data_IF_330040429241
#
_entry.id   IF_330040429241
#
_cell.length_a   1.000
_cell.length_b   1.000
_cell.length_c   1.000
_cell.angle_alpha   90.00
_cell.angle_beta   90.00
_cell.angle_gamma   90.00
#
_symmetry.space_group_name_H-M   'P 1'
#
loop_
_entity.id
_entity.type
_entity.pdbx_description
1 polymer ?
#
# COMPACT_ATOMS: atom_id res chain seq x y z
N UNK A 1 25.44 -6.66 4.05
CA UNK A 1 25.65 -7.14 4.63
C UNK A 1 26.38 -8.45 3.42
N UNK A 2 27.77 -8.14 3.99
CA UNK A 2 28.84 -8.33 2.88
C UNK A 2 28.89 -10.10 2.24
N UNK A 3 29.31 -10.95 3.58
CA UNK A 3 28.54 -12.68 3.26
C UNK A 3 27.83 -12.82 2.74
N UNK A 4 26.18 -12.51 2.41
CA UNK A 4 25.09 -12.65 1.40
C UNK A 4 25.30 -12.57 -0.08
N UNK A 5 26.28 -11.69 0.09
CA UNK A 5 26.77 -11.06 -1.66
C UNK A 5 27.39 -12.61 -1.94
N UNK A 6 28.51 -12.56 -1.44
CA UNK A 6 29.66 -13.53 -1.59
C UNK A 6 29.25 -15.09 -2.10
N UNK A 7 28.11 -15.47 -1.05
CA UNK A 7 27.14 -16.73 -1.02
C UNK A 7 26.84 -16.71 -2.17
N UNK A 8 25.66 -15.78 -2.60
CA UNK A 8 24.84 -15.44 -3.85
C UNK A 8 25.95 -15.92 -5.11
N UNK A 9 27.03 -15.13 -4.94
CA UNK A 9 28.05 -15.50 -5.79
C UNK A 9 28.29 -16.50 -6.31
N UNK A 10 28.88 -17.26 -5.79
CA UNK A 10 28.98 -18.47 -5.32
C UNK A 10 28.36 -19.87 -5.86
N UNK A 11 26.78 -19.68 -5.52
CA UNK A 11 25.66 -20.61 -5.31
C UNK A 11 25.06 -20.04 -6.64
N UNK A 12 25.26 -18.99 -7.44
CA UNK A 12 24.32 -18.51 -8.98
C UNK A 12 24.32 -19.33 -9.66
N UNK A 13 25.19 -20.45 -10.12
CA UNK A 13 24.88 -21.43 -11.00
C UNK A 13 23.94 -22.71 -10.22
N UNK A 14 24.09 -22.83 -9.39
CA UNK A 14 23.04 -24.04 -8.89
C UNK A 14 21.64 -23.66 -8.67
N UNK A 15 21.39 -24.92 -9.43
CA UNK A 15 19.37 -24.71 -10.18
C UNK A 15 18.52 -25.07 -9.46
N UNK A 16 18.87 -25.21 -8.19
CA UNK A 16 17.72 -25.52 -6.99
C UNK A 16 18.34 -25.70 -5.30
N UNK A 17 17.86 -25.43 -4.61
CA UNK A 17 17.61 -24.76 -3.64
C UNK A 17 17.29 -25.87 -2.66
N UNK A 18 16.52 -26.86 -3.24
CA UNK A 18 16.54 -27.82 -2.06
C UNK A 18 17.50 -28.46 -1.08
N UNK A 19 17.24 -28.51 0.36
CA UNK A 19 18.22 -28.98 1.21
C UNK A 19 18.06 -30.16 1.62
N UNK A 20 17.51 -31.17 0.65
CA UNK A 20 16.92 -32.84 0.49
C UNK A 20 17.92 -33.51 0.71
N UNK A 21 19.45 -33.35 -0.67
CA UNK A 21 19.87 -34.22 -0.87
C UNK A 21 21.75 -34.22 0.04
N UNK A 22 22.52 -35.06 0.42
CA UNK A 22 23.52 -35.11 0.72
C UNK A 22 24.57 -34.53 0.24
N UNK A 23 24.39 -34.26 -1.00
CA UNK A 23 25.26 -33.53 -2.35
C UNK A 23 25.08 -32.16 -2.21
N UNK A 24 24.04 -31.63 -1.67
CA UNK A 24 23.76 -30.55 -1.41
C UNK A 24 24.14 -29.52 0.03
N UNK A 25 23.95 -30.77 0.90
CA UNK A 25 24.95 -29.78 2.31
C UNK A 25 25.88 -29.78 1.95
N UNK A 26 26.80 -31.20 1.70
CA UNK A 26 28.30 -30.93 0.85
C UNK A 26 28.80 -29.57 0.27
N UNK A 27 27.56 -29.01 -1.11
CA UNK A 27 27.90 -28.05 -1.37
C UNK A 27 27.66 -26.53 -0.68
N UNK A 28 26.28 -26.90 0.27
CA UNK A 28 26.13 -26.14 1.23
C UNK A 28 27.85 -25.04 1.69
N UNK A 29 28.38 -26.57 2.27
CA UNK A 29 29.06 -26.09 3.69
C UNK A 29 30.77 -26.08 2.80
N UNK A 30 31.22 -26.17 1.29
CA UNK A 30 31.78 -25.54 1.02
C UNK A 30 31.42 -23.92 0.52
N UNK A 31 30.62 -24.12 -0.33
CA UNK A 31 29.83 -22.79 -0.35
C UNK A 31 29.99 -21.45 1.06
N UNK A 32 29.65 -22.03 2.10
CA UNK A 32 29.81 -21.28 3.60
C UNK A 32 31.15 -21.39 4.01
N UNK A 33 31.83 -22.48 3.73
CA UNK A 33 33.33 -21.73 3.88
C UNK A 33 34.35 -21.36 2.87
N UNK A 34 33.86 -20.77 2.20
CA UNK A 34 34.12 -19.86 1.05
C UNK A 34 33.84 -18.39 1.16
N UNK A 35 32.51 -18.81 1.90
CA UNK A 35 31.99 -17.33 1.56
C UNK A 35 32.49 -16.48 3.06
N UNK A 36 32.34 -17.09 3.89
CA UNK A 36 32.79 -16.77 5.21
C UNK A 36 34.07 -16.52 5.28
N UNK A 37 35.22 -17.33 4.03
CA UNK A 37 36.71 -16.59 4.19
C UNK A 37 36.58 -15.49 3.57
N UNK A 38 35.68 -15.13 2.80
CA UNK A 38 35.92 -13.90 1.53
C UNK A 38 35.38 -12.82 2.67
N UNK A 39 34.12 -12.80 3.59
CA UNK A 39 33.44 -11.88 4.32
C UNK A 39 33.95 -11.96 5.31
N UNK A 40 34.63 -12.56 6.28
CA UNK A 40 35.30 -12.63 7.60
C UNK A 40 36.67 -12.10 7.71
N UNK A 41 36.93 -10.95 6.95
CA UNK A 41 38.19 -9.75 6.79
C UNK A 41 38.46 -9.10 8.16
N UNK A 42 39.23 -8.89 8.49
CA UNK A 42 39.78 -7.32 9.21
C UNK A 42 39.27 -6.39 8.82
N UNK A 43 39.34 -5.80 7.13
CA UNK A 43 38.79 -4.58 6.42
C UNK A 43 37.55 -4.84 6.57
N UNK A 44 36.61 -6.00 6.12
CA UNK A 44 35.05 -6.17 6.43
C UNK A 44 34.85 -5.84 7.99
N UNK A 45 35.23 -6.65 8.83
CA UNK A 45 34.60 -6.61 10.24
C UNK A 45 34.61 -5.41 10.60
N UNK A 46 35.81 -4.57 10.15
CA UNK A 46 36.24 -3.00 10.88
C UNK A 46 35.18 -2.21 10.25
N UNK A 47 34.92 -2.38 8.22
CA UNK A 47 33.99 -1.64 7.93
C UNK A 47 32.58 -1.97 8.24
N UNK A 48 32.32 -2.78 9.18
CA UNK A 48 30.76 -3.08 9.50
C UNK A 48 30.98 -2.24 10.71
N UNK A 49 31.54 -2.77 11.87
CA UNK A 49 31.41 -1.58 12.99
C UNK A 49 31.53 0.02 12.70
N UNK A 50 32.17 0.47 11.45
CA UNK A 50 32.43 1.66 11.21
C UNK A 50 30.90 2.02 10.49
N UNK A 51 30.01 1.48 9.59
CA UNK A 51 28.78 1.58 9.49
C UNK A 51 27.93 1.57 10.20
N UNK A 52 28.21 0.79 10.99
CA UNK A 52 26.82 0.82 12.62
C UNK A 52 27.41 1.97 13.20
N UNK A 53 29.09 2.72 13.42
CA UNK A 53 29.11 3.45 14.08
C UNK A 53 29.55 3.12 15.50
N UNK A 54 29.78 1.90 15.38
CA UNK A 54 30.20 1.15 17.10
C UNK A 54 31.95 1.08 17.19
N UNK A 55 32.62 1.31 16.55
CA UNK A 55 34.07 1.84 15.89
C UNK A 55 34.38 2.68 15.39
N UNK A 56 35.14 3.32 15.15
CA UNK A 56 35.88 3.79 16.50
C UNK A 56 34.88 4.47 17.22
N UNK A 57 34.73 4.25 18.80
CA UNK A 57 33.97 4.88 19.87
C UNK A 57 34.33 6.23 19.74
N UNK A 58 33.21 6.79 19.10
CA UNK A 58 32.92 8.45 19.11
C UNK A 58 32.24 8.78 20.29
N UNK A 59 32.70 9.26 21.15
CA UNK A 59 31.58 10.15 22.18
C UNK A 59 30.72 11.12 21.50
N UNK A 60 31.61 11.82 20.99
CA UNK A 60 31.08 13.14 20.55
C UNK A 60 30.16 12.87 19.61
N UNK A 61 29.72 11.72 18.80
CA UNK A 61 28.96 11.48 18.48
C UNK A 61 27.66 10.85 18.68
N UNK A 62 27.66 9.78 20.30
CA UNK A 62 26.96 9.60 21.01
C UNK A 62 26.16 11.15 21.49
N UNK A 63 26.68 11.91 21.90
CA UNK A 63 26.28 13.32 22.75
C UNK A 63 25.29 13.85 21.57
N UNK A 64 26.26 13.64 19.82
CA UNK A 64 25.18 14.63 19.42
C UNK A 64 24.10 13.79 18.69
N UNK A 65 23.79 12.78 19.24
CA UNK A 65 22.46 12.12 19.53
C UNK A 65 21.71 12.02 20.12
N UNK A 66 21.89 12.67 21.63
CA UNK A 66 21.25 13.27 22.81
C UNK A 66 20.72 14.56 22.37
N UNK A 67 21.52 15.23 21.60
CA UNK A 67 20.49 16.49 21.59
C UNK A 67 19.15 16.72 20.48
N UNK A 68 18.74 17.16 20.63
CA UNK A 68 16.80 17.12 20.22
C UNK A 68 16.97 17.41 18.73
N UNK A 69 17.01 16.28 18.18
CA UNK A 69 17.02 17.02 16.42
C UNK A 69 15.06 17.16 16.16
N UNK A 70 15.39 18.21 15.23
CA UNK A 70 13.73 18.87 14.96
C UNK A 70 13.58 17.82 13.77
N UNK A 71 12.61 16.74 13.97
CA UNK A 71 11.97 16.06 13.03
C UNK A 71 11.78 16.97 11.70
N UNK A 72 12.15 17.25 11.06
CA UNK A 72 11.37 18.05 9.85
C UNK A 72 10.80 17.19 8.91
N UNK A 73 9.26 16.92 8.79
CA UNK A 73 8.60 15.87 8.67
C UNK A 73 8.93 15.94 7.12
N UNK A 74 9.32 14.96 6.69
CA UNK A 74 9.43 14.61 5.43
C UNK A 74 7.71 14.95 4.92
N UNK A 75 7.68 15.94 3.47
CA UNK A 75 6.48 16.29 3.02
C UNK A 75 6.48 14.52 2.36
N UNK A 76 4.80 14.01 2.94
CA UNK A 76 4.38 12.68 2.24
C UNK A 76 3.74 13.52 0.67
N UNK A 77 5.15 13.36 0.00
CA UNK A 77 4.55 13.18 -1.48
C UNK A 77 3.75 11.88 -1.64
N UNK A 78 2.43 11.72 -1.49
CA UNK A 78 1.10 10.53 -1.80
C UNK A 78 1.69 10.15 -3.37
N UNK A 79 1.59 8.88 -3.24
CA UNK A 79 2.19 7.91 -4.37
C UNK A 79 0.85 8.60 -5.59
N UNK A 80 1.25 9.25 -6.93
CA UNK A 80 0.90 10.08 -7.64
C UNK A 80 0.21 9.01 -8.44
N UNK A 81 -0.89 8.28 -8.38
CA UNK A 81 -2.04 7.73 -9.56
C UNK A 81 -1.77 8.20 -10.47
N UNK A 82 -1.69 7.43 -11.82
CA UNK A 82 -1.77 7.66 -13.33
C UNK A 82 -2.51 8.36 -13.74
N UNK A 83 -3.03 9.29 -14.56
CA UNK A 83 -4.37 9.79 -14.77
C UNK A 83 -4.86 9.04 -15.28
N UNK A 84 -5.86 8.38 -15.12
CA UNK A 84 -6.89 7.44 -16.45
C UNK A 84 -6.68 8.06 -17.55
N UNK A 85 -6.08 6.69 -18.85
CA UNK A 85 -5.99 7.87 -20.28
C UNK A 85 -7.61 7.27 -20.53
N UNK A 86 -7.52 8.56 -21.14
CA UNK A 86 -9.18 8.91 -21.92
C UNK A 86 -8.82 8.03 -23.22
N UNK A 87 -9.78 6.99 -23.54
CA UNK A 87 -9.92 6.40 -24.42
C UNK A 87 -10.57 7.21 -25.96
N UNK A 88 -9.81 7.72 -26.91
CA UNK A 88 -9.43 8.76 -27.62
C UNK A 88 -10.22 7.57 -29.23
N UNK A 89 -10.26 6.26 -29.40
CA UNK A 89 -10.80 6.01 -30.39
C UNK A 89 -12.16 5.17 -30.46
N UNK A 90 -12.87 5.28 -30.99
CA UNK A 90 -14.60 5.46 -30.97
C UNK A 90 -14.41 3.19 -31.30
N UNK A 91 -13.18 2.99 -31.77
CA UNK A 91 -13.15 1.85 -32.21
C UNK A 91 -11.84 0.89 -31.23
N UNK A 92 -11.94 1.46 -30.23
CA UNK A 92 -10.73 0.63 -29.27
C UNK A 92 -11.73 -0.58 -28.23
N UNK A 93 -11.81 -1.44 -28.64
CA UNK A 93 -12.97 -2.35 -27.64
C UNK A 93 -11.97 -2.89 -25.90
N UNK A 94 -12.81 -1.79 -24.82
CA UNK A 94 -11.98 -1.85 -23.74
C UNK A 94 -12.75 -3.13 -23.36
N UNK A 95 -11.90 -2.91 -21.72
CA UNK A 95 -12.78 -4.08 -21.15
C UNK A 95 -13.74 -3.91 -20.70
N UNK A 96 -14.82 -4.84 -20.23
CA UNK A 96 -16.05 -4.30 -20.03
C UNK A 96 -16.38 -4.53 -18.79
N UNK A 97 -16.97 -3.48 -17.77
CA UNK A 97 -16.94 -3.50 -16.71
C UNK A 97 -18.12 -3.93 -15.56
N UNK A 98 -19.16 -3.94 -16.80
CA UNK A 98 -20.39 -4.44 -16.67
C UNK A 98 -21.05 -5.28 -17.21
N UNK A 99 -22.60 -5.58 -17.96
CA UNK A 99 -23.55 -6.31 -18.54
C UNK A 99 -23.94 -5.22 -19.43
N UNK A 100 -24.01 -3.77 -19.10
CA UNK A 100 -24.21 -3.01 -20.06
C UNK A 100 -23.11 -2.37 -20.84
N UNK A 101 -21.99 -2.26 -20.66
CA UNK A 101 -20.86 -2.04 -21.39
C UNK A 101 -21.21 -2.98 -22.95
N UNK A 102 -20.78 -4.31 -22.11
CA UNK A 102 -21.08 -5.51 -23.35
C UNK A 102 -22.40 -5.13 -24.33
N UNK A 103 -23.97 -4.97 -23.84
CA UNK A 103 -25.06 -4.75 -24.82
C UNK A 103 -24.45 -3.92 -25.33
N UNK A 104 -23.74 -2.48 -24.93
CA UNK A 104 -23.73 -1.48 -26.08
C UNK A 104 -22.41 -2.35 -27.07
N UNK A 105 -21.21 -2.85 -26.73
CA UNK A 105 -20.32 -3.45 -27.67
C UNK A 105 -21.30 -4.65 -28.30
N UNK A 106 -22.11 -4.68 -28.40
CA UNK A 106 -22.92 -5.85 -28.95
C UNK A 106 -23.59 -5.14 -30.26
N UNK A 107 -24.59 -4.00 -29.95
CA UNK A 107 -25.45 -2.83 -30.48
C UNK A 107 -24.35 -2.11 -31.71
N UNK A 108 -23.43 -1.88 -31.07
CA UNK A 108 -22.07 -1.52 -32.17
C UNK A 108 -21.68 -2.26 -32.82
N UNK A 109 -21.10 -3.70 -32.71
CA UNK A 109 -21.22 -4.60 -33.50
C UNK A 109 -22.10 -5.31 -34.61
N UNK A 110 -23.62 -4.98 -34.03
CA UNK A 110 -24.55 -5.21 -35.14
C UNK A 110 -24.73 -3.96 -36.06
N UNK A 111 -24.70 -2.63 -35.51
CA UNK A 111 -24.55 -1.99 -36.62
C UNK A 111 -23.26 -1.77 -37.73
N UNK A 112 -22.38 -2.56 -36.99
CA UNK A 112 -20.93 -2.27 -38.13
C UNK A 112 -20.87 -3.40 -39.03
N UNK A 113 -22.38 -4.23 -39.61
CA UNK A 113 -22.73 -4.78 -40.42
C UNK A 113 -22.32 -6.90 -40.24
N UNK A 114 -21.71 -6.79 -38.93
CA UNK A 114 -21.84 -8.80 -38.37
C UNK A 114 -23.20 -8.73 -38.10
N UNK A 115 -24.27 -9.53 -39.23
CA UNK A 115 -25.77 -9.83 -39.41
C UNK A 115 -25.56 -11.17 -38.22
N UNK A 116 -26.39 -10.33 -36.69
CA UNK A 116 -26.63 -11.99 -35.45
C UNK A 116 -26.14 -13.06 -35.88
N UNK A 117 -25.06 -13.43 -35.59
CA UNK A 117 -24.36 -15.32 -35.84
C UNK A 117 -25.14 -15.22 -34.11
N UNK A 118 -26.08 -16.02 -34.28
CA UNK A 118 -26.74 -17.27 -33.06
C UNK A 118 -26.09 -17.37 -32.07
N UNK A 119 -24.59 -17.91 -31.77
CA UNK A 119 -23.77 -18.20 -31.48
C UNK A 119 -22.91 -16.97 -30.81
N UNK A 120 -22.88 -15.70 -31.45
CA UNK A 120 -21.95 -14.21 -31.22
C UNK A 120 -22.77 -13.85 -29.75
N UNK A 121 -24.07 -14.03 -30.20
CA UNK A 121 -24.94 -13.31 -29.28
C UNK A 121 -25.29 -14.23 -28.07
N UNK A 122 -25.36 -15.47 -28.00
CA UNK A 122 -25.28 -16.50 -26.96
C UNK A 122 -23.78 -16.25 -25.86
N UNK A 123 -22.80 -16.13 -26.33
CA UNK A 123 -21.19 -16.03 -25.93
C UNK A 123 -21.28 -14.69 -25.68
N UNK A 124 -22.01 -13.58 -25.49
CA UNK A 124 -22.21 -12.55 -25.22
C UNK A 124 -23.31 -12.10 -23.89
N UNK A 125 -24.16 -13.06 -24.43
CA UNK A 125 -25.44 -13.10 -23.43
C UNK A 125 -24.63 -13.93 -21.85
N UNK A 126 -23.63 -15.35 -22.24
CA UNK A 126 -22.97 -15.77 -21.35
C UNK A 126 -21.95 -14.82 -20.35
N UNK A 127 -20.99 -14.08 -21.31
CA UNK A 127 -20.50 -13.08 -20.83
C UNK A 127 -20.79 -12.08 -19.86
N UNK A 128 -21.96 -11.66 -20.22
CA UNK A 128 -23.22 -10.35 -19.38
C UNK A 128 -23.11 -11.61 -18.03
N UNK A 129 -23.81 -12.43 -18.14
CA UNK A 129 -24.63 -13.10 -17.14
C UNK A 129 -22.69 -13.47 -15.83
N UNK A 130 -21.82 -13.66 -16.62
CA UNK A 130 -20.71 -14.23 -15.78
C UNK A 130 -20.12 -12.84 -15.50
N UNK A 131 -19.82 -11.73 -15.57
CA UNK A 131 -19.65 -10.16 -15.16
C UNK A 131 -20.75 -10.05 -14.46
N UNK A 132 -21.84 -10.39 -14.35
CA UNK A 132 -22.99 -9.33 -13.33
C UNK A 132 -22.71 -10.46 -12.08
N UNK A 133 -22.25 -12.08 -12.16
CA UNK A 133 -22.16 -12.56 -11.25
C UNK A 133 -20.66 -12.31 -10.54
N UNK A 134 -19.58 -12.39 -11.51
CA UNK A 134 -18.40 -11.58 -10.51
C UNK A 134 -18.68 -10.41 -9.97
N UNK A 135 -19.31 -9.55 -10.12
CA UNK A 135 -19.65 -7.80 -9.45
C UNK A 135 -20.33 -8.05 -8.79
N UNK A 136 -21.26 -9.61 -8.41
CA UNK A 136 -22.25 -9.48 -7.12
C UNK A 136 -21.30 -10.10 -6.10
N UNK A 137 -20.20 -11.28 -6.56
CA UNK A 137 -19.30 -11.75 -5.65
C UNK A 137 -18.50 -10.31 -5.43
N UNK A 138 -18.08 -9.85 -5.80
CA UNK A 138 -16.94 -8.67 -5.84
C UNK A 138 -17.91 -7.93 -4.46
N UNK A 139 -18.61 -7.10 -4.81
CA UNK A 139 -20.17 -6.75 -3.93
C UNK A 139 -20.01 -7.42 -2.60
N UNK A 140 -20.36 -8.90 -2.45
CA UNK A 140 -20.61 -9.34 -1.08
C UNK A 140 -19.06 -9.17 -0.47
N UNK A 141 -18.08 -9.50 -0.99
CA UNK A 141 -16.89 -9.73 -0.44
C UNK A 141 -16.14 -8.39 -0.01
N UNK A 142 -16.93 -7.11 -0.44
CA UNK A 142 -16.49 -5.69 0.10
C UNK A 142 -16.99 -5.40 0.95
N UNK A 143 -18.59 -5.76 1.33
CA UNK A 143 -19.16 -5.75 2.78
C UNK A 143 -19.04 -6.86 3.63
N UNK A 144 -18.56 -7.79 3.71
CA UNK A 144 -17.80 -8.88 4.78
C UNK A 144 -16.97 -8.29 5.01
N UNK A 145 -15.71 -7.57 4.33
CA UNK A 145 -14.49 -6.69 4.64
C UNK A 145 -15.27 -5.77 5.02
N UNK A 146 -16.05 -5.02 5.03
CA UNK A 146 -16.22 -3.70 5.45
C UNK A 146 -16.87 -3.77 7.03
N UNK A 147 -17.62 -5.10 7.14
CA UNK A 147 -17.84 -5.41 8.67
C UNK A 147 -16.90 -6.17 9.39
N UNK A 148 -16.05 -7.18 8.77
CA UNK A 148 -14.90 -7.45 9.55
C UNK A 148 -14.06 -6.73 9.85
N UNK A 149 -13.66 -5.71 9.30
CA UNK A 149 -13.07 -3.86 9.37
C UNK A 149 -14.14 -3.35 10.68
N UNK A 150 -14.76 -3.23 10.51
CA UNK A 150 -15.48 -2.50 11.99
C UNK A 150 -15.69 -3.53 13.05
N UNK A 151 -15.39 -4.90 13.13
CA UNK A 151 -15.49 -5.69 14.29
C UNK A 151 -13.85 -5.69 14.42
N UNK A 152 -12.80 -5.49 13.72
CA UNK A 152 -11.85 -5.43 14.18
C UNK A 152 -11.38 -4.17 15.17
N UNK A 153 -11.63 -3.34 14.62
CA UNK A 153 -12.00 -1.35 14.98
C UNK A 153 -12.91 -1.44 16.39
N UNK A 154 -13.90 -2.27 16.35
CA UNK A 154 -14.29 -1.88 17.57
C UNK A 154 -13.68 -2.87 18.84
N UNK A 155 -13.53 -4.39 18.23
CA UNK A 155 -12.03 -4.94 19.35
C UNK A 155 -10.61 -4.15 19.71
N UNK A 156 -10.44 -3.36 18.90
CA UNK A 156 -9.04 -3.09 18.86
C UNK A 156 -8.94 -2.39 19.95
N UNK A 157 -7.40 -2.65 20.74
CA UNK A 157 -6.79 -1.94 21.88
C UNK A 157 -7.75 -0.59 22.26
N UNK A 158 -8.30 -0.10 23.08
CA UNK A 158 -8.03 1.25 23.58
C UNK A 158 -6.88 1.88 23.64
N UNK A 159 -6.82 2.87 23.48
CA UNK A 159 -5.56 3.97 23.81
C UNK A 159 -4.63 3.54 25.12
N UNK A 160 -2.98 3.85 24.63
CA UNK A 160 -2.35 3.33 25.95
C UNK A 160 -2.62 4.88 26.84
N UNK A 161 -3.27 4.77 28.17
CA UNK A 161 -2.51 5.79 29.28
C UNK A 161 -2.19 5.37 29.76
N UNK A 162 -0.61 6.05 30.64
CA UNK A 162 0.18 5.76 31.80
C UNK A 162 -0.82 6.27 32.79
N UNK A 163 -0.83 4.94 33.82
CA UNK A 163 -1.82 4.97 35.22
C UNK A 163 -0.62 5.77 35.83
N UNK A 164 -0.96 7.16 36.70
CA UNK A 164 -0.22 8.49 37.27
C UNK A 164 -0.24 7.00 39.14
N UNK A 165 1.03 6.51 39.53
CA UNK A 165 1.37 6.21 40.65
C UNK A 165 2.08 6.65 41.07
N UNK A 166 2.25 6.36 42.33
CA UNK A 166 3.38 6.87 43.39
C UNK A 166 4.88 5.76 43.37
N UNK A 167 5.62 6.22 42.86
CA UNK A 167 7.02 5.58 43.00
C UNK A 167 7.50 4.89 44.19
N UNK A 168 7.01 4.99 45.01
CA UNK A 168 7.23 4.35 46.79
C UNK A 168 6.65 3.49 46.90
N UNK A 169 5.29 3.14 46.39
CA UNK A 169 4.65 1.67 46.14
C UNK A 169 5.36 0.77 45.13
N UNK A 170 5.50 -0.16 45.88
CA UNK A 170 5.78 -1.32 44.68
C UNK A 170 4.88 -1.59 43.32
N UNK A 171 3.74 -1.82 43.23
CA UNK A 171 2.79 -1.84 42.16
C UNK A 171 1.56 -0.75 42.81
N UNK A 172 0.53 -0.18 40.97
CA UNK A 172 -0.13 0.40 41.80
C UNK A 172 -1.76 -0.28 41.87
N UNK A 173 -2.37 0.65 42.84
CA UNK A 173 -3.77 0.40 42.87
C UNK A 173 -4.91 -0.04 41.50
N UNK A 174 -5.45 -1.03 42.50
CA UNK A 174 -6.34 -1.49 41.29
C UNK A 174 -7.38 -0.54 40.47
N UNK A 175 -8.08 1.02 41.57
CA UNK A 175 -8.65 1.93 41.48
C UNK A 175 -7.52 2.77 40.33
N UNK A 176 -6.69 2.98 40.48
CA UNK A 176 -5.71 3.98 39.05
C UNK A 176 -5.23 3.24 38.31
N UNK A 177 -5.56 2.19 37.60
CA UNK A 177 -5.55 0.97 36.88
C UNK A 177 -7.67 1.28 35.61
N UNK A 178 -7.85 1.34 36.78
CA UNK A 178 -9.37 1.24 36.33
C UNK A 178 -9.56 2.90 35.55
N UNK A 179 -9.30 3.70 36.41
CA UNK A 179 -9.23 5.11 36.10
C UNK A 179 -8.70 5.67 34.85
N UNK A 180 -7.35 5.14 34.52
CA UNK A 180 -6.11 5.32 33.59
C UNK A 180 -7.39 4.47 32.64
N UNK A 181 -7.62 3.64 32.47
CA UNK A 181 -8.42 2.45 31.57
C UNK A 181 -9.63 3.66 30.60
N UNK A 182 -10.55 4.08 31.94
CA UNK A 182 -11.93 4.59 31.42
C UNK A 182 -11.44 6.14 30.60
N UNK A 183 -10.35 6.90 31.56
CA UNK A 183 -9.33 7.87 30.52
C UNK A 183 -9.62 7.60 29.51
N UNK A 184 -8.75 6.58 29.19
CA UNK A 184 -7.88 6.03 27.62
C UNK A 184 -9.48 6.29 26.52
N UNK A 185 -10.59 4.98 27.10
CA UNK A 185 -12.03 5.38 26.57
C UNK A 185 -12.41 6.46 26.39
N UNK A 186 -12.28 7.49 27.03
CA UNK A 186 -12.99 8.65 26.59
C UNK A 186 -11.66 9.81 25.62
N UNK A 187 -10.62 9.52 25.98
CA UNK A 187 -9.43 10.27 24.67
C UNK A 187 -9.72 10.06 23.56
N UNK A 188 -10.36 8.32 23.34
CA UNK A 188 -10.38 8.07 22.41
C UNK A 188 -12.03 8.16 21.68
N UNK A 189 -13.06 8.14 22.16
CA UNK A 189 -14.05 8.78 21.95
C UNK A 189 -14.07 10.31 21.12
N UNK A 190 -13.17 11.28 22.40
CA UNK A 190 -12.93 12.17 21.57
C UNK A 190 -12.65 12.52 20.15
N UNK A 191 -11.12 11.95 20.46
CA UNK A 191 -10.55 11.66 19.00
C UNK A 191 -11.48 11.60 17.70
N UNK A 192 -13.09 10.54 17.77
CA UNK A 192 -12.96 10.19 16.60
C UNK A 192 -14.55 11.14 16.78
N UNK A 193 -14.98 11.98 17.72
CA UNK A 193 -15.76 13.00 17.69
C UNK A 193 -14.78 13.88 16.83
N UNK A 194 -13.53 14.34 17.01
CA UNK A 194 -13.35 15.50 16.41
C UNK A 194 -12.88 14.93 15.47
N UNK A 195 -12.71 13.91 14.54
CA UNK A 195 -12.43 13.62 13.38
C UNK A 195 -13.61 13.38 12.40
N UNK A 196 -14.91 13.41 13.23
CA UNK A 196 -16.11 13.64 12.54
C UNK A 196 -16.59 15.11 12.54
N UNK A 197 -15.96 15.55 13.49
CA UNK A 197 -16.31 17.37 13.11
C UNK A 197 -15.56 18.23 11.95
N UNK A 198 -14.32 17.72 12.02
CA UNK A 198 -13.55 17.93 10.62
C UNK A 198 -14.19 17.98 9.57
N UNK A 199 -14.46 19.09 9.34
CA UNK A 199 -15.16 19.35 7.49
C UNK A 199 -13.91 18.43 6.86
N UNK A 200 -14.80 17.82 5.89
CA UNK A 200 -13.77 17.06 4.54
C UNK A 200 -13.61 17.80 3.85
N UNK A 201 -11.95 18.18 3.88
CA UNK A 201 -11.34 19.31 3.33
C UNK A 201 -12.16 19.48 2.12
N UNK A 202 -13.24 20.68 1.00
CA UNK A 202 -13.39 20.24 -0.01
C UNK A 202 -12.09 20.09 -0.99
N UNK A 203 -11.98 19.54 -2.21
CA UNK A 203 -11.15 19.26 -3.00
C UNK A 203 -11.24 20.96 -3.97
N UNK A 204 -10.45 21.96 -4.18
CA UNK A 204 -10.15 23.10 -4.68
C UNK A 204 -11.28 22.81 -5.87
N UNK A 205 -12.00 23.68 -5.70
CA UNK A 205 -12.98 23.78 -7.24
C UNK A 205 -11.31 23.97 -8.31
N UNK A 206 -11.24 22.82 -9.16
CA UNK A 206 -10.75 22.81 -10.61
C UNK A 206 -10.50 24.50 -11.10
N UNK A 207 -9.38 25.00 -10.92
CA UNK A 207 -9.05 26.42 -11.69
C UNK A 207 -9.48 25.62 -12.84
N UNK A 208 -10.21 27.05 -13.31
CA UNK A 208 -10.84 27.10 -14.65
C UNK A 208 -8.99 26.66 -15.61
N UNK A 209 -9.02 25.99 -16.29
CA UNK A 209 -8.11 26.26 -17.27
C UNK A 209 -7.85 27.45 -18.37
N UNK A 210 -7.10 27.71 -18.60
CA UNK A 210 -6.87 29.21 -19.50
C UNK A 210 -7.76 28.46 -21.20
N UNK A 211 -7.72 27.31 -21.15
CA UNK A 211 -8.47 27.17 -22.23
C UNK A 211 -10.17 27.22 -22.66
N UNK A 212 -10.86 27.90 -21.70
CA UNK A 212 -12.02 27.92 -21.68
C UNK A 212 -12.58 29.51 -21.82
N UNK A 213 -11.28 30.17 -21.26
CA UNK A 213 -11.16 31.77 -21.51
C UNK A 213 -11.30 32.04 -23.34
N UNK A 214 -10.91 31.25 -23.57
CA UNK A 214 -10.21 31.27 -25.32
C UNK A 214 -11.48 30.62 -26.11
N UNK A 215 -12.43 30.04 -25.66
CA UNK A 215 -13.79 29.53 -26.37
C UNK A 215 -14.55 30.23 -26.39
N UNK A 216 -14.29 31.31 -25.32
CA UNK A 216 -15.90 32.24 -24.91
C UNK A 216 -15.86 33.51 -25.93
N UNK A 217 -14.57 33.44 -26.93
CA UNK A 217 -14.27 34.86 -27.46
C UNK A 217 -14.64 34.71 -28.61
N UNK A 218 -15.77 33.37 -29.31
CA UNK A 218 -15.79 32.91 -30.74
C UNK A 218 -17.23 32.37 -30.36
N UNK A 219 -18.32 32.86 -29.92
CA UNK A 219 -19.70 32.70 -30.15
C UNK A 219 -20.16 34.11 -30.57
N UNK A 220 -20.41 34.28 -31.65
CA UNK A 220 -21.31 35.30 -32.48
C UNK A 220 -21.01 35.33 -33.91
N UNK A 221 -21.84 35.10 -35.25
CA UNK A 221 -21.38 34.58 -36.11
C UNK A 221 -21.53 33.55 -36.81
N UNK A 222 -22.56 32.52 -36.68
CA UNK A 222 -23.26 32.56 -37.96
C UNK A 222 -24.81 32.23 -38.10
N UNK A 223 -25.48 33.52 -38.57
CA UNK A 223 -27.27 33.24 -38.47
C UNK A 223 -27.85 34.15 -39.31
N UNK A 224 -27.33 34.30 -40.67
CA UNK A 224 -27.92 34.87 -41.58
C UNK A 224 -28.93 33.83 -43.13
#
# INVERSE_FOLDING_TARGET
MVYRGYYRQLTRFWASYGTTSPHQQQLFLKAYKEASRKALTRRNILSGFLATGLFPIDVRKALKSLKPKEKKRKSFEGPTTPRKRQVVAETVWGTPQGSHDIKKQLQEAQKNGNPSIRDFNCILKKAMKSVEQKNSQIQRLEEEKAVLKASAAAKAPTGRVPVQFDPNQAFPEIEQIITARDQAEKNILHQVEETRRKPRRKKPPKTLTVERTFFNQYSKSQNN
#
